data_IF_228639209803
#
_entry.id   IF_228639209803
#
_cell.length_a   1.000
_cell.length_b   1.000
_cell.length_c   1.000
_cell.angle_alpha   90.00
_cell.angle_beta   90.00
_cell.angle_gamma   90.00
#
_symmetry.space_group_name_H-M   'P 1'
#
loop_
_entity.id
_entity.type
_entity.pdbx_description
1 polymer ?
#
# COMPACT_ATOMS: atom_id res chain seq x y z
N UNK A 1 1.77 12.19 -53.98
CA UNK A 1 1.38 10.65 -53.58
C UNK A 1 0.76 11.16 -51.89
N UNK A 2 -0.50 11.20 -51.42
CA UNK A 2 -0.64 11.36 -49.95
C UNK A 2 -0.49 10.43 -48.86
N UNK A 3 0.36 10.46 -48.45
CA UNK A 3 0.65 9.31 -47.16
C UNK A 3 -0.34 9.37 -46.32
N UNK A 4 -1.19 8.06 -46.17
CA UNK A 4 -2.57 7.91 -44.79
C UNK A 4 -1.54 7.87 -43.80
N UNK A 5 -1.90 8.35 -42.55
CA UNK A 5 -1.10 7.70 -41.49
C UNK A 5 -1.57 6.16 -41.24
N UNK A 6 -0.29 5.43 -41.07
CA UNK A 6 -0.51 4.10 -40.42
C UNK A 6 -0.90 4.29 -38.88
N UNK A 7 -2.33 4.02 -38.69
CA UNK A 7 -2.73 3.46 -37.54
C UNK A 7 -2.47 2.36 -36.94
N UNK A 8 -1.32 1.95 -36.22
CA UNK A 8 -1.19 1.23 -35.39
C UNK A 8 -2.06 0.60 -34.06
N UNK A 9 -2.65 -0.87 -34.51
CA UNK A 9 -3.61 -1.19 -33.89
C UNK A 9 -3.13 -2.26 -32.69
N UNK A 10 -3.13 -1.86 -31.31
CA UNK A 10 -3.08 -2.87 -30.25
C UNK A 10 -3.73 -3.73 -29.68
N UNK A 11 -3.65 -4.61 -30.18
CA UNK A 11 -4.73 -5.94 -30.08
C UNK A 11 -3.95 -6.70 -28.66
N UNK A 12 -5.33 -6.77 -27.79
CA UNK A 12 -5.07 -7.31 -26.50
C UNK A 12 -5.67 -8.61 -26.76
N UNK A 13 -5.29 -9.82 -26.57
CA UNK A 13 -5.87 -10.88 -26.37
C UNK A 13 -5.57 -11.65 -25.11
N UNK A 14 -6.80 -12.61 -24.15
CA UNK A 14 -6.71 -13.57 -23.39
C UNK A 14 -7.29 -14.89 -24.10
N UNK A 15 -6.28 -15.93 -23.50
CA UNK A 15 -6.48 -17.37 -23.24
C UNK A 15 -7.17 -17.87 -22.39
N UNK A 16 -8.17 -18.53 -22.49
CA UNK A 16 -8.75 -19.72 -21.42
C UNK A 16 -8.64 -20.92 -21.90
N UNK A 17 -8.04 -21.63 -21.60
CA UNK A 17 -7.66 -23.18 -21.98
C UNK A 17 -9.20 -23.92 -20.95
N UNK A 18 -10.31 -24.29 -21.86
CA UNK A 18 -11.19 -25.20 -21.38
C UNK A 18 -11.00 -26.61 -20.76
N UNK A 19 -10.67 -26.59 -19.30
CA UNK A 19 -10.40 -27.87 -18.83
C UNK A 19 -11.51 -29.19 -18.21
N UNK A 20 -12.67 -28.47 -18.45
CA UNK A 20 -14.22 -28.77 -17.96
C UNK A 20 -14.80 -28.23 -18.94
N UNK A 21 -15.87 -29.27 -19.55
CA UNK A 21 -17.03 -28.45 -20.48
C UNK A 21 -18.00 -28.31 -19.47
N UNK A 22 -18.47 -28.40 -18.84
CA UNK A 22 -19.84 -27.79 -17.83
C UNK A 22 -19.94 -26.74 -16.94
N UNK A 23 -18.49 -26.13 -17.40
CA UNK A 23 -18.22 -24.56 -17.09
C UNK A 23 -19.17 -23.81 -17.84
N UNK A 24 -20.04 -23.09 -17.09
CA UNK A 24 -20.99 -21.79 -17.58
C UNK A 24 -20.12 -21.13 -18.71
N UNK A 25 -20.84 -21.07 -20.27
CA UNK A 25 -20.24 -20.10 -21.00
C UNK A 25 -19.70 -18.78 -20.44
N UNK A 26 -20.80 -18.03 -19.73
CA UNK A 26 -20.16 -16.58 -18.57
C UNK A 26 -19.05 -16.52 -18.57
N UNK A 27 -18.50 -17.71 -17.52
CA UNK A 27 -17.22 -17.80 -16.12
C UNK A 27 -16.05 -18.03 -17.35
N UNK A 28 -16.19 -18.88 -18.51
CA UNK A 28 -15.55 -18.93 -19.60
C UNK A 28 -14.81 -17.29 -19.97
N UNK A 29 -16.46 -16.46 -20.44
CA UNK A 29 -16.18 -15.29 -20.71
C UNK A 29 -14.93 -14.22 -19.96
N UNK A 30 -15.60 -14.98 -18.96
CA UNK A 30 -15.27 -13.98 -17.21
C UNK A 30 -13.41 -14.09 -17.82
N UNK A 31 -13.12 -15.46 -17.27
CA UNK A 31 -11.90 -15.71 -17.05
C UNK A 31 -11.26 -15.29 -18.64
N UNK A 32 -11.31 -15.54 -19.94
CA UNK A 32 -10.67 -14.92 -20.64
C UNK A 32 -10.69 -12.95 -20.84
N UNK A 33 -11.55 -12.96 -20.34
CA UNK A 33 -11.81 -11.04 -20.07
C UNK A 33 -10.29 -10.83 -19.40
N UNK A 34 -10.78 -11.27 -18.22
CA UNK A 34 -9.24 -11.14 -17.13
C UNK A 34 -8.26 -11.35 -17.67
N UNK A 35 -7.80 -12.36 -17.88
CA UNK A 35 -6.66 -11.64 -18.95
C UNK A 35 -6.12 -11.34 -20.19
N UNK A 36 -7.34 -10.83 -20.90
CA UNK A 36 -7.50 -10.08 -21.65
C UNK A 36 -7.16 -8.83 -21.16
N UNK A 37 -7.41 -8.27 -20.37
CA UNK A 37 -7.10 -6.87 -18.96
C UNK A 37 -5.81 -6.77 -18.66
N UNK A 38 -5.34 -8.54 -18.41
CA UNK A 38 -4.23 -8.06 -18.19
C UNK A 38 -3.37 -8.04 -19.27
N UNK A 39 -2.81 -8.67 -20.28
CA UNK A 39 -2.44 -8.60 -21.35
C UNK A 39 -2.35 -6.95 -21.78
N UNK A 40 -3.53 -6.34 -22.06
CA UNK A 40 -2.65 -4.65 -21.94
C UNK A 40 -1.80 -4.17 -21.39
N UNK A 41 -1.20 -4.60 -20.38
CA UNK A 41 -0.16 -4.33 -19.84
C UNK A 41 1.04 -5.18 -20.03
N UNK A 42 1.19 -5.82 -21.01
CA UNK A 42 2.06 -6.79 -21.29
C UNK A 42 2.71 -6.45 -22.99
N UNK A 43 4.18 -6.32 -23.24
CA UNK A 43 4.54 -6.26 -24.02
C UNK A 43 4.06 -7.45 -25.77
N UNK A 44 3.62 -8.24 -25.31
CA UNK A 44 3.34 -9.31 -26.02
C UNK A 44 1.95 -8.80 -26.54
N UNK A 45 1.01 -8.44 -25.57
CA UNK A 45 -0.30 -7.96 -26.21
C UNK A 45 -1.43 -9.39 -25.55
N UNK A 46 -0.57 -10.12 -25.09
CA UNK A 46 -1.05 -11.71 -24.60
C UNK A 46 -1.07 -12.43 -23.25
N UNK A 47 -1.90 -12.91 -22.62
CA UNK A 47 -1.87 -13.60 -21.64
C UNK A 47 -2.80 -14.77 -21.57
N UNK A 48 -2.45 -15.75 -20.51
CA UNK A 48 -3.15 -16.99 -20.46
C UNK A 48 -3.97 -17.24 -19.43
N UNK A 49 -4.93 -17.53 -18.98
CA UNK A 49 -5.45 -17.72 -17.71
C UNK A 49 -4.94 -19.26 -16.98
N UNK A 50 -4.15 -18.79 -16.04
CA UNK A 50 -3.34 -19.69 -14.94
C UNK A 50 -3.90 -19.83 -13.61
N UNK A 51 -3.39 -20.74 -12.76
CA UNK A 51 -4.18 -21.09 -11.52
C UNK A 51 -3.58 -19.82 -10.52
N UNK A 52 -2.70 -19.02 -10.72
CA UNK A 52 -1.79 -18.09 -10.28
C UNK A 52 -2.80 -16.73 -10.20
N UNK A 53 -3.59 -16.95 -11.54
CA UNK A 53 -4.06 -15.22 -11.87
C UNK A 53 -5.69 -16.21 -11.48
N UNK A 54 -6.24 -17.41 -11.47
CA UNK A 54 -7.16 -17.62 -10.50
C UNK A 54 -7.20 -17.27 -8.90
N UNK A 55 -5.98 -17.49 -7.82
CA UNK A 55 -5.51 -17.33 -6.54
C UNK A 55 -5.95 -15.69 -6.77
N UNK A 56 -4.82 -15.10 -7.49
CA UNK A 56 -5.02 -13.49 -7.45
C UNK A 56 -6.10 -12.96 -7.67
N UNK A 57 -6.98 -13.06 -8.51
CA UNK A 57 -8.32 -12.99 -8.41
C UNK A 57 -9.92 -13.17 -7.87
N UNK A 58 -9.34 -14.41 -6.94
CA UNK A 58 -9.58 -14.77 -5.87
C UNK A 58 -9.27 -13.77 -4.30
N UNK A 59 -7.84 -14.00 -4.28
CA UNK A 59 -7.89 -12.63 -3.00
C UNK A 59 -8.20 -11.76 -3.65
N UNK A 60 -7.73 -11.17 -4.52
CA UNK A 60 -9.01 -9.88 -4.83
C UNK A 60 -9.78 -9.41 -4.17
N UNK A 61 -10.95 -10.12 -4.36
CA UNK A 61 -12.23 -10.43 -4.36
C UNK A 61 -12.55 -10.31 -2.95
N UNK A 62 -12.16 -11.64 -2.42
CA UNK A 62 -11.70 -11.86 -0.82
C UNK A 62 -11.38 -10.03 0.02
N UNK A 63 -10.29 -9.89 -0.57
CA UNK A 63 -9.92 -8.40 0.02
C UNK A 63 -10.34 -7.68 -0.06
N UNK A 64 -11.74 -7.00 -1.16
CA UNK A 64 -12.37 -6.27 -1.27
C UNK A 64 -13.61 -5.86 -0.23
N UNK A 65 -14.05 -7.58 -0.28
CA UNK A 65 -15.39 -7.79 0.40
C UNK A 65 -15.10 -7.68 1.60
N UNK A 66 -13.90 -8.21 2.11
CA UNK A 66 -13.09 -8.28 3.67
C UNK A 66 -13.01 -6.88 4.35
N UNK A 67 -12.55 -6.03 3.55
CA UNK A 67 -11.85 -5.25 3.65
C UNK A 67 -12.39 -4.04 4.96
N UNK A 68 -13.80 -3.88 4.51
CA UNK A 68 -14.73 -3.11 5.91
C UNK A 68 -14.53 -3.67 7.16
N UNK A 69 -14.89 -4.77 7.07
CA UNK A 69 -15.40 -5.47 8.24
C UNK A 69 -13.77 -6.06 9.01
N UNK A 70 -12.97 -6.42 8.08
CA UNK A 70 -11.59 -6.52 8.59
C UNK A 70 -11.20 -5.04 9.32
N UNK A 71 -11.38 -3.89 9.31
CA UNK A 71 -11.12 -2.75 10.02
C UNK A 71 -11.82 -2.12 10.82
N UNK A 72 -12.89 -2.48 11.24
CA UNK A 72 -13.87 -2.40 12.24
C UNK A 72 -13.76 -3.80 13.14
N UNK A 73 -13.46 -4.39 12.84
CA UNK A 73 -13.08 -5.56 13.96
C UNK A 73 -11.82 -6.07 14.08
N UNK A 74 -10.80 -4.85 13.65
CA UNK A 74 -9.39 -4.49 13.84
C UNK A 74 -8.75 -5.98 13.53
N UNK A 75 -9.21 -6.63 12.80
CA UNK A 75 -7.82 -7.51 12.05
C UNK A 75 -6.67 -7.34 11.63
N UNK A 76 -6.69 -5.99 11.39
CA UNK A 76 -5.36 -5.60 11.02
C UNK A 76 -4.58 -5.48 12.39
N UNK A 77 -3.29 -5.86 12.49
CA UNK A 77 -2.17 -5.61 13.28
C UNK A 77 -1.25 -4.62 13.01
N UNK A 78 -0.70 -3.94 13.93
CA UNK A 78 0.48 -3.28 13.59
C UNK A 78 1.76 -3.90 14.60
N UNK A 79 2.78 -4.63 13.88
CA UNK A 79 3.95 -5.07 14.30
C UNK A 79 5.21 -3.57 14.25
N UNK A 80 5.43 -3.88 14.95
CA UNK A 80 6.99 -2.80 15.63
C UNK A 80 7.96 -3.45 14.92
N UNK A 81 8.88 -3.09 13.60
CA UNK A 81 10.05 -3.65 13.55
C UNK A 81 10.97 -2.60 13.99
N UNK A 82 11.72 -3.35 15.02
CA UNK A 82 13.10 -2.57 15.99
C UNK A 82 14.27 -2.06 14.23
N UNK A 83 14.65 -0.69 14.51
CA UNK A 83 15.59 -0.27 13.71
C UNK A 83 16.78 -0.01 14.86
N UNK A 84 17.84 -0.68 14.09
CA UNK A 84 19.22 -0.96 15.83
C UNK A 84 19.97 0.14 14.64
N UNK A 85 21.28 0.90 15.67
CA UNK A 85 22.04 1.96 15.27
C UNK A 85 22.88 1.12 15.31
N UNK A 86 23.86 0.70 14.10
CA UNK A 86 25.03 -0.48 13.36
C UNK A 86 25.93 -0.46 14.46
N UNK A 87 26.30 0.89 14.86
CA UNK A 87 27.75 1.14 15.49
C UNK A 87 27.45 0.41 17.01
N UNK A 88 26.36 1.21 17.88
CA UNK A 88 26.31 1.32 18.85
C UNK A 88 25.43 0.42 19.67
N UNK A 89 24.69 -0.59 18.80
CA UNK A 89 23.71 -2.18 18.94
C UNK A 89 22.55 -1.09 19.77
N UNK A 90 21.97 -0.34 19.60
CA UNK A 90 21.57 0.50 20.52
C UNK A 90 20.36 0.65 19.76
N UNK A 91 19.01 0.60 20.06
CA UNK A 91 17.52 0.81 19.48
C UNK A 91 17.35 2.34 19.10
N UNK A 92 17.09 2.58 17.84
CA UNK A 92 17.18 3.61 16.99
C UNK A 92 15.77 4.34 16.75
N UNK A 93 15.07 3.70 16.82
CA UNK A 93 13.65 3.47 16.29
C UNK A 93 12.72 2.18 15.99
N UNK A 94 11.59 2.08 15.74
CA UNK A 94 10.87 1.21 15.25
C UNK A 94 10.30 1.21 13.81
N UNK A 95 9.85 0.39 12.97
CA UNK A 95 8.97 0.35 11.88
C UNK A 95 7.80 -0.53 11.98
N UNK A 96 6.39 0.60 11.33
CA UNK A 96 5.15 -0.01 11.65
C UNK A 96 5.03 -0.54 10.78
N UNK A 97 4.79 -1.96 10.58
CA UNK A 97 4.52 -2.58 9.82
C UNK A 97 2.76 -3.61 9.78
N UNK A 98 1.94 -3.15 9.27
CA UNK A 98 1.01 -3.97 9.12
C UNK A 98 1.01 -5.53 8.80
N UNK A 99 -0.03 -6.08 9.61
CA UNK A 99 -0.18 -7.15 9.21
C UNK A 99 -1.83 -7.93 9.41
N UNK A 100 -2.95 -8.22 8.30
CA UNK A 100 -4.13 -8.84 8.32
C UNK A 100 -3.92 -10.49 9.17
N UNK A 101 -4.71 -10.38 10.27
CA UNK A 101 -5.72 -11.39 10.98
C UNK A 101 -6.34 -12.20 10.26
N UNK A 102 -6.07 -12.56 9.23
CA UNK A 102 -7.39 -12.96 8.15
C UNK A 102 -8.41 -14.22 8.85
N UNK A 103 -7.79 -15.00 9.60
CA UNK A 103 -8.41 -15.83 10.57
C UNK A 103 -7.47 -16.38 11.78
N UNK A 104 -7.72 -17.06 12.72
CA UNK A 104 -7.29 -17.59 13.79
C UNK A 104 -5.64 -18.35 13.28
N UNK A 105 -5.56 -18.54 12.26
CA UNK A 105 -4.17 -19.43 11.72
C UNK A 105 -3.34 -18.88 10.72
N UNK A 106 -4.30 -18.00 10.04
CA UNK A 106 -3.82 -17.28 8.88
C UNK A 106 -3.30 -15.79 9.03
N UNK A 107 -2.47 -15.38 8.36
CA UNK A 107 -1.97 -13.76 8.59
C UNK A 107 -1.70 -13.67 7.01
N UNK A 108 -1.92 -12.74 7.05
CA UNK A 108 -1.94 -12.19 5.00
C UNK A 108 -0.56 -11.12 5.71
N UNK A 109 0.50 -11.26 4.97
CA UNK A 109 1.55 -10.26 4.56
C UNK A 109 1.03 -9.42 3.45
N UNK A 110 1.90 -7.73 3.65
CA UNK A 110 1.38 -6.71 2.90
C UNK A 110 1.19 -6.76 1.72
N UNK A 111 2.12 -7.64 0.44
CA UNK A 111 2.44 -8.46 -0.06
C UNK A 111 0.97 -8.46 -1.21
N UNK A 112 0.44 -9.50 -0.05
CA UNK A 112 -0.93 -9.87 -0.62
C UNK A 112 -2.02 -8.47 -1.08
N UNK A 113 -2.19 -7.98 -0.11
CA UNK A 113 -3.19 -7.24 0.27
C UNK A 113 -2.93 -5.37 -0.27
N UNK A 114 -2.03 -4.86 0.25
CA UNK A 114 -1.68 -3.75 -0.38
C UNK A 114 -2.15 -3.51 -1.48
N UNK A 115 -1.53 -4.15 -2.61
CA UNK A 115 -1.63 -3.71 -4.07
C UNK A 115 -2.95 -3.56 -4.38
N UNK A 116 -3.67 -4.47 -3.67
CA UNK A 116 -5.21 -4.86 -4.29
C UNK A 116 -5.37 -3.19 -3.36
N UNK A 117 -5.90 -2.78 -2.15
CA UNK A 117 -6.14 -1.79 -1.62
C UNK A 117 -5.62 -0.70 -2.18
N UNK A 118 -4.83 -0.38 -2.85
CA UNK A 118 -4.17 0.90 -3.40
C UNK A 118 -4.96 0.88 -5.28
N UNK A 119 -4.62 -0.13 -5.87
CA UNK A 119 -5.82 -0.47 -6.69
C UNK A 119 -7.11 0.37 -6.49
N UNK A 120 -8.27 0.11 -5.64
CA UNK A 120 -9.50 0.52 -5.49
C UNK A 120 -9.66 1.69 -4.33
N UNK A 121 -8.31 1.93 -3.84
CA UNK A 121 -8.12 3.50 -3.29
C UNK A 121 -8.48 3.35 -1.51
N UNK A 122 -8.82 1.72 -1.73
CA UNK A 122 -9.03 1.69 0.47
C UNK A 122 -7.92 1.86 1.28
N UNK A 123 -6.80 1.68 0.31
CA UNK A 123 -5.59 1.91 1.10
C UNK A 123 -5.30 3.21 1.92
N UNK A 124 -5.87 4.31 1.41
CA UNK A 124 -5.77 5.35 2.05
C UNK A 124 -6.91 5.38 3.86
N UNK A 125 -7.56 4.57 3.62
CA UNK A 125 -8.69 4.06 5.44
C UNK A 125 -7.62 2.96 5.93
N UNK A 126 -6.54 2.18 5.00
CA UNK A 126 -5.97 1.28 6.21
C UNK A 126 -4.26 2.25 6.67
N UNK A 127 -4.07 3.18 5.96
CA UNK A 127 -2.94 4.05 6.49
C UNK A 127 -3.65 4.70 7.53
N UNK A 128 -4.38 5.65 7.67
CA UNK A 128 -5.20 6.17 8.76
C UNK A 128 -5.13 4.98 10.19
N UNK A 129 -5.60 4.06 9.86
CA UNK A 129 -6.17 2.93 10.76
C UNK A 129 -4.69 2.35 11.11
N UNK A 130 -3.32 2.72 10.44
CA UNK A 130 -2.42 1.91 10.98
C UNK A 130 -1.65 3.32 11.88
N UNK A 131 -1.93 4.46 11.32
CA UNK A 131 -1.06 5.49 12.14
C UNK A 131 -2.72 5.94 13.51
N UNK A 132 -3.33 5.61 13.78
CA UNK A 132 -4.43 5.82 14.87
C UNK A 132 -3.82 4.57 15.83
N UNK A 133 -3.69 3.53 14.91
CA UNK A 133 -3.01 2.11 16.19
C UNK A 133 -1.83 2.45 16.54
N UNK A 134 -0.75 2.78 15.80
CA UNK A 134 0.55 3.36 16.05
C UNK A 134 0.67 4.53 17.34
N UNK A 135 -0.24 5.72 17.23
CA UNK A 135 -0.45 6.25 18.10
C UNK A 135 -0.85 6.45 19.49
N UNK A 136 -2.18 5.51 19.31
CA UNK A 136 -2.82 4.53 20.56
C UNK A 136 -1.66 3.97 21.60
N UNK A 137 -0.73 3.16 20.61
CA UNK A 137 0.11 2.87 21.54
C UNK A 137 1.26 3.66 21.89
N UNK A 138 1.81 4.41 21.31
CA UNK A 138 3.16 5.45 21.76
C UNK A 138 2.01 6.53 22.61
N UNK A 139 1.12 6.57 23.03
CA UNK A 139 0.47 7.44 23.86
C UNK A 139 0.66 6.58 25.36
N UNK A 140 0.30 5.31 25.03
CA UNK A 140 -0.39 4.46 26.20
C UNK A 140 1.31 4.08 26.68
N UNK A 141 2.51 4.20 26.47
CA UNK A 141 3.98 3.93 26.59
C UNK A 141 4.72 5.15 27.37
N UNK A 142 4.20 6.37 26.44
CA UNK A 142 4.08 7.66 27.51
C UNK A 142 3.55 7.65 28.68
N UNK A 143 2.33 7.28 28.79
CA UNK A 143 1.30 7.60 29.69
C UNK A 143 2.10 6.47 31.13
N UNK A 144 2.49 5.40 30.36
CA UNK A 144 3.22 4.30 31.65
C UNK A 144 4.83 4.70 31.81
N UNK A 145 5.40 6.07 31.36
CA UNK A 145 6.42 7.00 31.63
C UNK A 145 7.84 6.18 30.63
N UNK A 146 7.38 5.14 29.32
CA UNK A 146 8.31 4.47 29.21
C UNK A 146 9.22 5.04 28.19
N UNK A 147 10.30 4.98 27.90
CA UNK A 147 11.26 5.74 26.77
C UNK A 147 10.29 6.06 25.53
N UNK A 148 9.96 6.75 24.55
CA UNK A 148 9.42 6.29 23.34
C UNK A 148 10.36 6.24 22.32
N UNK A 149 10.77 5.72 21.15
CA UNK A 149 11.59 6.11 20.42
C UNK A 149 11.37 6.34 19.20
N UNK A 150 11.55 7.07 17.88
CA UNK A 150 11.36 7.22 16.66
C UNK A 150 10.32 6.35 16.14
N UNK A 151 9.19 6.24 15.21
CA UNK A 151 8.39 5.56 14.50
C UNK A 151 8.46 5.83 13.27
N UNK A 152 8.69 5.13 12.61
CA UNK A 152 8.64 5.38 10.53
C UNK A 152 7.16 4.66 10.60
N UNK A 153 6.42 5.43 9.57
CA UNK A 153 5.35 5.11 8.96
C UNK A 153 5.17 5.18 7.46
N UNK A 154 5.07 4.28 6.65
CA UNK A 154 4.91 4.56 5.78
C UNK A 154 3.65 5.17 4.67
N UNK A 155 3.89 5.69 3.78
CA UNK A 155 2.97 6.52 3.02
C UNK A 155 2.56 6.05 1.88
N UNK A 156 1.57 6.28 1.38
CA UNK A 156 0.89 5.41 0.47
C UNK A 156 1.06 6.17 -0.98
N UNK A 157 1.18 6.25 -2.01
CA UNK A 157 0.97 7.09 -2.82
C UNK A 157 -0.03 7.94 -3.73
N UNK A 158 -1.35 7.19 -3.09
CA UNK A 158 -2.76 8.04 -2.88
C UNK A 158 -2.95 8.99 -2.05
N UNK A 159 -2.14 9.12 -1.26
CA UNK A 159 -2.11 10.63 -0.84
C UNK A 159 -1.63 11.72 -1.02
N UNK A 160 -0.48 11.48 -2.05
CA UNK A 160 -0.16 13.05 -2.99
C UNK A 160 -1.28 13.41 -3.99
N UNK A 161 -2.26 12.45 -3.80
CA UNK A 161 -3.72 13.36 -4.71
C UNK A 161 -3.75 14.20 -3.95
N UNK A 162 -4.12 14.74 -2.71
CA UNK A 162 -4.49 15.80 -1.52
C UNK A 162 -3.57 15.94 -0.77
N UNK A 163 -2.89 16.07 -0.96
CA UNK A 163 -1.66 16.51 -0.04
C UNK A 163 -2.36 17.07 1.48
N UNK A 164 -2.86 18.32 0.93
CA UNK A 164 -3.45 19.13 2.07
C UNK A 164 -4.29 18.37 3.30
N UNK A 165 -5.30 17.50 2.26
CA UNK A 165 -6.43 16.60 3.68
C UNK A 165 -5.21 15.84 4.17
N UNK A 166 -4.19 15.57 3.21
CA UNK A 166 -3.33 14.03 3.93
C UNK A 166 -2.79 14.64 5.16
N UNK A 167 -1.93 15.83 5.10
CA UNK A 167 -1.49 16.64 6.08
C UNK A 167 -2.12 16.53 7.57
N UNK A 168 -3.34 17.52 7.00
CA UNK A 168 -4.40 18.14 8.11
C UNK A 168 -5.08 16.94 9.04
N UNK A 169 -5.71 15.83 7.89
CA UNK A 169 -5.96 14.60 9.58
C UNK A 169 -4.37 13.69 10.48
N UNK A 170 -3.43 13.59 9.36
CA UNK A 170 -1.99 13.36 10.20
C UNK A 170 -2.24 14.50 11.26
N UNK A 171 -1.88 15.28 11.75
CA UNK A 171 -2.36 16.54 12.29
C UNK A 171 -3.49 16.54 13.63
N UNK A 172 -4.52 16.17 13.46
CA UNK A 172 -5.69 15.89 13.93
C UNK A 172 -5.49 14.84 14.32
N UNK A 173 -4.53 13.51 14.30
CA UNK A 173 -4.29 12.47 14.79
C UNK A 173 -2.74 12.51 16.12
N UNK A 174 -2.11 13.57 15.43
CA UNK A 174 -0.96 13.85 16.40
C UNK A 174 -1.48 14.27 17.55
N UNK A 175 -2.34 15.29 17.34
CA UNK A 175 -2.90 16.51 18.32
C UNK A 175 -3.84 15.64 19.25
N UNK A 176 -4.78 14.71 18.69
CA UNK A 176 -5.95 13.85 19.58
C UNK A 176 -5.12 12.49 20.62
N UNK A 177 -3.61 12.59 19.50
CA UNK A 177 -3.37 11.76 20.49
C UNK A 177 -1.72 11.75 21.54
N UNK A 178 -2.06 13.14 21.53
CA UNK A 178 -0.53 13.72 22.32
C UNK A 178 0.85 13.40 21.94
N UNK A 179 0.64 13.40 20.61
CA UNK A 179 1.84 12.46 19.99
C UNK A 179 3.47 13.61 19.43
N UNK A 180 4.59 13.20 20.61
CA UNK A 180 5.73 13.87 20.08
C UNK A 180 5.92 14.19 18.71
N UNK A 181 5.66 15.23 18.00
CA UNK A 181 6.11 15.45 16.25
C UNK A 181 7.03 14.70 15.95
N UNK A 182 8.57 15.07 16.93
CA UNK A 182 9.66 14.34 16.35
C UNK A 182 10.06 12.81 16.30
N UNK A 183 8.87 12.22 17.32
CA UNK A 183 9.09 10.74 17.31
C UNK A 183 8.58 9.70 16.26
N UNK A 184 7.94 10.64 14.98
CA UNK A 184 7.44 10.41 13.97
C UNK A 184 8.49 10.49 12.84
N UNK A 185 8.33 9.78 11.61
CA UNK A 185 8.71 9.93 11.05
C UNK A 185 8.10 9.13 9.45
N UNK A 186 7.95 9.36 8.24
CA UNK A 186 7.08 8.92 7.09
C UNK A 186 8.05 8.88 6.42
N UNK A 187 7.97 7.88 5.67
CA UNK A 187 8.48 7.22 4.77
C UNK A 187 7.52 6.69 3.36
N UNK A 188 8.71 7.55 2.11
CA UNK A 188 7.97 6.99 0.61
C UNK A 188 9.15 6.62 0.18
N UNK A 189 8.52 5.73 -1.09
CA UNK A 189 9.33 5.15 -1.95
C UNK A 189 10.13 6.00 -2.73
N UNK A 190 10.99 5.56 -3.63
CA UNK A 190 11.42 6.42 -4.62
C UNK A 190 10.55 6.07 -5.55
N UNK A 191 9.89 5.61 -5.99
CA UNK A 191 8.91 5.75 -7.58
C UNK A 191 7.82 6.49 -6.90
N UNK A 192 7.64 6.65 -5.90
CA UNK A 192 6.47 7.69 -4.86
C UNK A 192 6.80 9.27 -5.31
N UNK A 193 8.32 9.23 -4.83
CA UNK A 193 9.12 10.97 -5.08
C UNK A 193 9.30 10.85 -6.52
N UNK A 194 9.54 10.66 -7.23
CA UNK A 194 9.75 10.77 -8.72
C UNK A 194 8.53 11.45 -9.46
N UNK A 195 7.21 10.35 -9.04
CA UNK A 195 5.84 10.56 -9.83
C UNK A 195 5.39 11.74 -8.83
N UNK A 196 5.98 12.38 -7.60
CA UNK A 196 4.64 13.28 -7.05
C UNK A 196 5.45 14.57 -6.74
N UNK A 197 6.87 14.99 -7.77
CA UNK A 197 7.67 16.06 -6.93
C UNK A 197 7.27 16.34 -6.51
N UNK A 198 6.51 17.62 -6.82
CA UNK A 198 5.82 18.43 -6.45
C UNK A 198 4.80 18.87 -4.71
N UNK A 199 4.37 17.57 -4.69
CA UNK A 199 3.27 17.53 -3.61
C UNK A 199 4.47 16.75 -2.90
N UNK A 200 5.31 16.05 -3.07
CA UNK A 200 5.93 15.57 -1.75
C UNK A 200 7.23 16.65 -0.98
N UNK A 201 7.58 17.32 -1.67
CA UNK A 201 8.13 18.58 -1.39
C UNK A 201 7.16 19.62 -0.81
N UNK A 202 6.10 19.75 -0.79
CA UNK A 202 4.95 20.60 -0.22
C UNK A 202 4.82 19.64 0.97
N UNK A 203 5.07 18.26 1.41
CA UNK A 203 4.72 17.34 2.40
C UNK A 203 5.91 18.10 3.43
N UNK A 204 7.30 17.79 2.84
CA UNK A 204 8.83 17.60 3.40
C UNK A 204 8.55 18.77 4.05
N UNK A 205 7.82 19.88 3.45
CA UNK A 205 8.35 21.75 4.36
C UNK A 205 7.31 21.76 5.21
N UNK A 206 5.83 20.97 4.99
CA UNK A 206 5.17 21.10 5.94
C UNK A 206 5.65 20.69 7.02
N UNK A 207 5.93 19.00 7.04
CA UNK A 207 6.55 18.08 8.46
C UNK A 207 7.40 18.51 8.92
N UNK A 208 8.51 18.91 7.95
CA UNK A 208 9.58 19.30 8.82
C UNK A 208 9.72 20.97 9.85
N UNK A 209 8.72 21.73 8.93
CA UNK A 209 8.22 23.11 10.19
C UNK A 209 7.74 22.55 11.33
N UNK A 210 6.92 21.23 11.35
CA UNK A 210 6.10 20.76 12.57
C UNK A 210 6.96 19.46 13.23
N UNK A 211 8.41 19.51 12.82
CA UNK A 211 9.65 19.17 13.54
C UNK A 211 8.99 17.43 13.41
N UNK A 212 8.21 16.53 12.02
CA UNK A 212 8.67 15.49 11.95
C UNK A 212 9.25 15.21 10.58
N UNK A 213 10.05 14.17 10.81
CA UNK A 213 11.04 14.16 9.67
C UNK A 213 10.34 12.79 8.89
N UNK A 214 11.19 13.09 7.45
CA UNK A 214 10.51 12.48 6.39
C UNK A 214 11.82 11.38 5.71
N UNK A 215 11.63 10.49 5.48
CA UNK A 215 12.70 9.40 4.81
C UNK A 215 12.79 8.88 3.57
N UNK A 216 13.56 8.43 2.75
CA UNK A 216 13.08 7.82 1.49
C UNK A 216 13.38 6.23 2.06
N UNK A 217 12.61 5.29 1.51
CA UNK A 217 12.64 3.85 1.13
C UNK A 217 12.64 3.40 0.36
N UNK A 218 13.26 2.32 -0.04
CA UNK A 218 13.66 1.31 -0.98
C UNK A 218 14.77 2.24 -2.21
N UNK A 219 15.57 3.03 -1.82
CA UNK A 219 16.26 4.20 -2.60
C UNK A 219 17.59 2.97 -3.59
N UNK A 220 17.53 3.05 -4.49
CA UNK A 220 18.17 2.01 -5.62
C UNK A 220 17.57 1.08 -6.14
N UNK A 221 16.30 0.80 -5.92
CA UNK A 221 15.52 -0.66 -6.11
C UNK A 221 14.58 -0.33 -7.78
N UNK A 222 14.30 0.95 -8.11
CA UNK A 222 13.69 1.68 -8.99
C UNK A 222 14.62 1.57 -10.81
N UNK A 223 16.06 1.44 -10.51
CA UNK A 223 16.63 1.77 -11.76
C UNK A 223 17.78 0.28 -11.87
N UNK A 224 17.59 -0.91 -11.59
CA UNK A 224 18.46 -1.97 -12.24
C UNK A 224 17.47 -2.78 -13.80
#
# INVERSE_FOLDING_TARGET
>A
MQSYPINYFHLNTGIYYLKDINIPAEEIISHANIVRCIAKTKLSGVCEYTQDIAMREQHKADTIHSFKRALSQKEFKVYFQPKIHGKAQTLAGAEALVRWQWDARTIWYPDVFLPILEETGEIQALDYYVYEETFIWMNQLQKEGKRIVPVSLNVSPVHFRDIQSFTKKVMNLIEKYEIEPHNLIFEITETTFIHNIEAVNAMIRFFHDKNIRISMDDFGSGYS
#
